data_IF_280385438805
#
_entry.id   IF_280385438805
#
_cell.length_a   1.000
_cell.length_b   1.000
_cell.length_c   1.000
_cell.angle_alpha   90.00
_cell.angle_beta   90.00
_cell.angle_gamma   90.00
#
_symmetry.space_group_name_H-M   'P 1'
#
loop_
_entity.id
_entity.type
_entity.pdbx_description
1 polymer ?
#
# COMPACT_ATOMS: atom_id res chain seq x y z
N UNK A 1 -1.39 1.61 -5.10
CA UNK A 1 -2.38 2.10 -4.26
C UNK A 1 -1.89 3.41 -3.55
N UNK A 2 -2.83 4.50 -3.39
CA UNK A 2 -2.64 5.15 -2.58
C UNK A 2 -3.34 4.81 -1.37
N UNK A 3 -2.41 5.52 -0.63
CA UNK A 3 -2.59 5.22 0.93
C UNK A 3 -2.77 6.50 2.05
N UNK A 4 -3.97 7.26 1.66
CA UNK A 4 -4.14 8.54 2.13
C UNK A 4 -5.36 8.87 3.59
N UNK A 5 -5.10 8.95 4.63
CA UNK A 5 -5.98 8.68 5.54
C UNK A 5 -6.51 10.22 5.58
N UNK A 6 -7.26 10.59 4.81
CA UNK A 6 -8.03 11.59 4.59
C UNK A 6 -8.98 11.73 3.39
N UNK A 7 -9.77 12.27 3.33
CA UNK A 7 -11.25 12.99 2.57
C UNK A 7 -10.33 13.39 0.93
N UNK A 8 -10.59 13.06 -0.30
CA UNK A 8 -10.24 13.69 -0.89
C UNK A 8 -11.02 14.31 -2.24
N UNK A 9 -12.20 14.17 -2.44
CA UNK A 9 -13.13 14.49 -2.86
C UNK A 9 -14.61 15.16 -2.60
N UNK A 10 -14.07 15.94 -0.89
CA UNK A 10 -14.55 16.65 0.05
C UNK A 10 -14.12 18.02 0.55
N UNK A 11 -15.30 18.93 0.40
CA UNK A 11 -14.73 20.14 1.28
C UNK A 11 -15.17 20.64 2.45
N UNK A 12 -14.89 20.68 3.45
CA UNK A 12 -13.54 20.81 3.89
C UNK A 12 -12.71 19.36 3.86
N UNK A 13 -11.21 19.45 3.35
CA UNK A 13 -10.56 18.36 3.41
C UNK A 13 -10.66 17.78 5.21
N UNK A 14 -11.30 16.37 5.39
CA UNK A 14 -11.24 15.93 6.47
C UNK A 14 -10.25 14.77 7.00
N UNK A 15 -9.97 14.44 8.54
CA UNK A 15 -9.11 12.90 8.65
C UNK A 15 -10.01 11.97 8.55
N UNK A 16 -9.49 10.83 7.83
CA UNK A 16 -10.36 9.62 8.27
C UNK A 16 -9.65 8.77 9.04
N UNK A 17 -9.46 8.11 9.66
CA UNK A 17 -8.25 7.30 11.08
C UNK A 17 -8.62 6.01 10.50
N UNK A 18 -9.62 5.74 9.58
CA UNK A 18 -10.39 4.07 9.87
C UNK A 18 -8.83 2.97 9.20
N UNK A 19 -8.64 3.31 8.28
CA UNK A 19 -7.55 2.41 7.65
C UNK A 19 -6.60 2.85 8.24
N UNK A 20 -5.54 3.74 8.22
CA UNK A 20 -4.35 4.00 9.65
C UNK A 20 -4.40 3.70 10.70
N UNK A 21 -5.40 3.66 11.75
CA UNK A 21 -6.03 3.27 13.09
C UNK A 21 -5.54 1.34 12.59
N UNK A 22 -6.78 1.34 11.97
CA UNK A 22 -6.56 -0.40 11.68
C UNK A 22 -4.88 -0.85 11.67
N UNK A 23 -4.43 -0.38 10.46
CA UNK A 23 -2.89 -0.55 10.55
C UNK A 23 -2.11 -0.72 11.39
N UNK A 24 -2.51 0.15 12.68
CA UNK A 24 -1.31 0.67 13.34
C UNK A 24 -1.74 -0.22 14.90
N UNK A 25 -2.79 -0.78 14.66
CA UNK A 25 -3.19 -1.65 15.74
C UNK A 25 -3.12 -3.01 15.13
N UNK A 26 -2.60 -3.22 13.74
CA UNK A 26 -2.35 -4.70 13.52
C UNK A 26 -0.47 -4.83 13.58
N UNK A 27 0.18 -4.05 13.44
CA UNK A 27 1.47 -3.75 13.76
C UNK A 27 1.86 -3.48 15.21
N UNK A 28 1.20 -3.05 15.90
CA UNK A 28 1.30 -2.49 17.46
C UNK A 28 1.17 -3.38 18.50
N UNK A 29 -0.21 -3.68 18.62
CA UNK A 29 -1.40 -4.10 19.41
C UNK A 29 -1.24 -6.05 19.07
N UNK A 30 -1.00 -6.14 17.89
CA UNK A 30 -1.50 -7.65 17.22
C UNK A 30 -0.17 -7.99 16.79
N UNK A 31 1.23 -7.13 16.98
CA UNK A 31 2.30 -7.98 16.74
C UNK A 31 2.13 -8.52 15.05
N UNK A 32 1.44 -8.10 14.27
CA UNK A 32 1.46 -8.37 13.09
C UNK A 32 2.78 -7.80 12.20
N UNK A 33 3.48 -8.13 11.30
CA UNK A 33 4.43 -7.54 10.40
C UNK A 33 3.24 -6.77 9.31
N UNK A 34 3.79 -5.37 8.99
CA UNK A 34 2.64 -5.02 8.27
C UNK A 34 3.54 -4.64 7.09
N UNK A 35 3.70 -4.40 6.01
CA UNK A 35 3.95 -4.09 4.79
C UNK A 35 3.50 -3.74 3.55
N UNK A 36 3.78 -2.11 3.95
CA UNK A 36 3.06 -1.16 2.50
C UNK A 36 4.09 -0.66 1.89
N UNK A 37 3.69 -1.32 0.39
CA UNK A 37 4.41 -0.65 -0.84
C UNK A 37 3.68 0.41 -1.76
N UNK A 38 4.02 1.27 -1.82
CA UNK A 38 3.73 2.33 -2.13
C UNK A 38 4.05 3.31 -3.20
N UNK A 39 3.55 3.45 -5.09
CA UNK A 39 4.18 4.21 -5.72
C UNK A 39 4.05 5.76 -5.09
N UNK A 40 5.53 6.15 -6.00
CA UNK A 40 5.62 7.41 -6.39
C UNK A 40 5.93 7.77 -7.85
N UNK A 41 4.44 8.49 -8.32
CA UNK A 41 4.82 9.07 -9.47
C UNK A 41 4.47 10.85 -9.40
N UNK A 42 4.27 11.22 -10.64
CA UNK A 42 4.17 12.37 -10.90
C UNK A 42 2.71 13.00 -10.15
N UNK A 43 1.54 12.09 -10.00
CA UNK A 43 0.36 12.55 -9.22
C UNK A 43 0.30 11.78 -7.94
N UNK A 44 1.18 11.17 -7.61
CA UNK A 44 1.47 11.28 -6.24
C UNK A 44 0.78 12.66 -5.01
N UNK A 45 -0.07 12.44 -4.27
CA UNK A 45 -0.22 13.41 -3.12
C UNK A 45 0.59 13.48 -2.46
N UNK A 46 1.37 14.77 -2.30
CA UNK A 46 2.29 14.93 -1.13
C UNK A 46 2.01 14.33 0.31
N UNK A 47 0.85 14.73 0.77
CA UNK A 47 0.21 14.61 1.85
C UNK A 47 0.46 12.97 2.42
N UNK A 48 0.13 12.34 1.49
CA UNK A 48 0.78 10.87 1.82
C UNK A 48 2.02 10.37 2.17
N UNK A 49 3.07 11.09 2.12
CA UNK A 49 3.94 10.70 2.66
C UNK A 49 4.66 10.77 4.60
N UNK A 50 3.99 12.03 4.74
CA UNK A 50 3.79 12.23 6.51
C UNK A 50 3.06 11.30 6.96
N UNK A 51 1.86 10.64 6.26
CA UNK A 51 1.28 9.66 6.93
C UNK A 51 1.73 8.67 7.10
N UNK A 52 2.41 7.67 5.60
CA UNK A 52 3.67 6.63 5.95
C UNK A 52 4.85 6.85 6.99
N UNK A 53 4.92 7.62 6.70
CA UNK A 53 6.07 7.75 7.62
C UNK A 53 6.04 8.18 9.61
N UNK A 54 4.95 8.68 9.82
CA UNK A 54 4.09 8.68 10.99
C UNK A 54 3.65 6.90 11.49
N UNK A 55 3.44 6.00 10.28
CA UNK A 55 3.81 4.72 10.87
C UNK A 55 4.90 4.13 11.39
N UNK A 56 5.96 4.74 10.40
CA UNK A 56 7.48 4.27 10.86
C UNK A 56 7.67 4.71 12.15
N UNK A 57 7.11 5.52 12.45
CA UNK A 57 7.69 6.27 13.93
C UNK A 57 7.66 5.21 14.93
N UNK A 58 6.50 4.40 14.89
CA UNK A 58 6.12 3.88 16.07
C UNK A 58 7.10 2.46 16.30
N UNK A 59 7.65 2.36 14.99
CA UNK A 59 8.83 1.51 15.07
C UNK A 59 9.83 1.74 16.09
N UNK A 60 9.56 2.77 16.66
CA UNK A 60 10.79 3.03 17.53
C UNK A 60 10.18 2.46 18.90
N UNK A 61 11.19 1.82 20.10
CA UNK A 61 11.01 1.66 21.34
C UNK A 61 10.32 2.84 22.24
N UNK A 62 9.47 2.55 23.10
CA UNK A 62 9.11 1.31 23.57
C UNK A 62 8.17 0.02 22.99
N UNK A 63 7.75 1.42 21.89
CA UNK A 63 6.31 0.46 20.62
C UNK A 63 6.91 -0.67 20.26
N UNK A 64 7.94 -0.58 19.36
CA UNK A 64 8.75 -1.23 18.40
C UNK A 64 7.53 -2.24 17.59
N UNK A 65 6.51 -1.73 17.04
CA UNK A 65 5.30 -2.00 15.89
C UNK A 65 6.43 -2.57 14.92
N UNK A 66 6.04 -3.55 14.35
CA UNK A 66 6.47 -4.47 13.01
C UNK A 66 5.64 -3.87 11.67
N UNK A 67 6.12 -2.64 11.30
CA UNK A 67 5.34 -1.77 10.26
C UNK A 67 6.64 -1.39 9.30
N UNK A 68 6.67 -1.55 7.68
CA UNK A 68 7.45 -1.33 7.17
C UNK A 68 6.99 -0.38 6.17
N UNK A 69 7.63 0.24 5.31
CA UNK A 69 6.93 0.78 4.05
C UNK A 69 8.45 1.21 3.10
N UNK A 70 8.33 0.58 1.56
CA UNK A 70 8.71 1.05 0.85
C UNK A 70 8.51 1.92 -0.06
N UNK A 71 8.83 2.33 -0.83
CA UNK A 71 8.50 3.64 -2.06
C UNK A 71 8.94 2.72 -3.16
N UNK A 72 7.91 2.43 -4.10
CA UNK A 72 7.86 2.12 -5.18
C UNK A 72 8.01 2.75 -6.60
N UNK A 73 9.20 2.86 -7.58
CA UNK A 73 9.11 3.67 -8.33
C UNK A 73 9.11 2.98 -9.89
N UNK A 74 8.13 3.14 -11.04
CA UNK A 74 8.46 2.82 -11.70
C UNK A 74 10.02 3.68 -12.97
N UNK A 75 10.57 2.50 -13.52
CA UNK A 75 11.67 3.55 -14.32
C UNK A 75 10.90 4.09 -14.96
N UNK A 76 11.61 5.27 -16.28
CA UNK A 76 11.08 6.08 -17.34
C UNK A 76 12.40 6.61 -17.41
N UNK A 77 11.92 6.39 -19.26
CA UNK A 77 12.99 7.26 -20.20
C UNK A 77 12.36 8.84 -20.62
N UNK A 78 13.03 10.22 -21.18
CA UNK A 78 12.13 11.25 -20.81
C UNK A 78 11.18 10.85 -21.58
N UNK A 79 11.14 10.40 -23.03
CA UNK A 79 10.02 9.74 -23.66
C UNK A 79 9.06 9.38 -22.93
N UNK A 80 9.21 8.21 -22.28
CA UNK A 80 8.00 7.27 -21.57
C UNK A 80 7.25 8.47 -20.70
N UNK A 81 7.69 9.56 -20.10
CA UNK A 81 7.61 10.02 -19.11
C UNK A 81 6.37 11.27 -19.93
N UNK A 82 6.73 11.50 -21.28
CA UNK A 82 5.43 12.23 -22.05
C UNK A 82 4.20 11.60 -21.78
N UNK A 83 4.16 10.47 -21.94
CA UNK A 83 2.80 9.71 -21.55
C UNK A 83 2.19 9.78 -20.47
N UNK A 84 0.98 10.60 -20.70
CA UNK A 84 -0.05 10.93 -19.24
C UNK A 84 -0.13 9.81 -18.24
N UNK A 85 -0.15 9.89 -17.51
CA UNK A 85 -0.95 8.50 -16.21
C UNK A 85 -0.23 7.20 -16.62
N UNK A 86 0.83 7.09 -17.20
CA UNK A 86 1.91 6.50 -17.37
C UNK A 86 2.87 5.78 -16.14
N UNK A 87 3.27 4.89 -15.94
CA UNK A 87 4.56 4.46 -15.59
C UNK A 87 4.25 4.69 -13.77
N UNK A 88 3.27 4.05 -13.38
CA UNK A 88 2.83 3.63 -12.06
C UNK A 88 2.32 2.08 -11.50
N UNK A 89 2.69 1.63 -10.56
CA UNK A 89 2.27 0.53 -10.31
C UNK A 89 0.80 1.04 -9.26
N UNK A 90 -0.33 0.90 -10.08
CA UNK A 90 -1.45 1.40 -9.15
C UNK A 90 -2.44 -0.07 -9.08
N UNK A 91 -1.72 -1.49 -8.86
CA UNK A 91 -2.37 -2.53 -8.04
C UNK A 91 -2.63 -1.81 -6.62
N UNK A 92 -4.25 -2.47 -6.66
CA UNK A 92 -4.88 -2.55 -5.36
C UNK A 92 -5.40 -3.65 -4.67
N UNK A 93 -4.30 -4.30 -3.65
CA UNK A 93 -4.50 -5.61 -2.96
C UNK A 93 -3.93 -5.34 -1.76
N UNK A 94 -4.31 -6.44 -0.74
CA UNK A 94 -3.39 -6.64 0.14
C UNK A 94 -3.11 -8.09 0.35
N UNK A 95 -2.61 -8.76 0.76
CA UNK A 95 -2.61 -10.11 1.22
C UNK A 95 -2.09 -10.25 2.30
N UNK A 96 -2.91 -11.72 3.34
CA UNK A 96 -2.42 -12.26 4.27
C UNK A 96 -1.94 -13.52 3.94
N UNK A 97 -1.75 -14.00 5.26
CA UNK A 97 -1.15 -15.47 4.86
C UNK A 97 -1.91 -16.79 4.97
N UNK A 98 -3.53 -15.70 4.62
CA UNK A 98 -4.21 -16.79 4.80
C UNK A 98 -5.52 -16.58 3.43
N UNK A 99 -5.37 -15.04 3.12
CA UNK A 99 -6.53 -13.96 2.37
C UNK A 99 -5.79 -13.25 1.52
N UNK A 100 -6.41 -13.48 0.28
CA UNK A 100 -5.99 -12.04 -0.50
C UNK A 100 -7.37 -11.32 -0.61
N UNK A 101 -7.25 -10.10 -0.56
CA UNK A 101 -8.09 -8.71 -1.22
C UNK A 101 -7.95 -7.83 -2.18
N UNK A 102 -8.94 -8.36 -3.31
CA UNK A 102 -7.88 -7.42 -4.94
C UNK A 102 -9.31 -6.60 -4.86
N UNK A 103 -8.74 -5.44 -5.14
CA UNK A 103 -10.09 -4.47 -5.86
C UNK A 103 -9.82 -2.87 -6.42
N UNK A 104 -10.95 -2.07 -6.66
CA UNK A 104 -10.84 -0.37 -7.69
C UNK A 104 -10.30 0.43 -6.58
N UNK A 105 -10.33 0.28 -5.16
CA UNK A 105 -10.49 1.49 -4.24
C UNK A 105 -9.24 1.69 -3.68
N UNK A 106 -8.29 2.80 -3.71
CA UNK A 106 -7.72 3.42 -2.98
C UNK A 106 -7.56 3.30 -1.71
N UNK A 107 -7.09 3.18 -0.77
CA UNK A 107 -6.95 3.58 0.63
C UNK A 107 -7.14 4.95 1.00
N UNK A 108 -8.64 5.62 0.83
CA UNK A 108 -8.65 7.31 1.28
C UNK A 108 -10.45 7.25 1.63
N UNK A 109 -10.46 7.63 2.29
CA UNK A 109 -12.18 8.05 2.79
C UNK A 109 -13.09 7.87 1.68
N UNK A 110 -13.22 8.91 0.54
CA UNK A 110 -13.90 9.24 -0.65
C UNK A 110 -14.28 7.43 -1.30
N UNK A 111 -12.87 6.54 -1.38
CA UNK A 111 -13.05 5.39 -2.42
C UNK A 111 -13.87 4.30 -1.56
N UNK A 112 -14.09 4.42 0.26
CA UNK A 112 -15.01 3.70 0.92
C UNK A 112 -15.99 3.89 1.26
N UNK A 113 -16.86 5.79 1.29
CA UNK A 113 -18.10 6.04 1.05
C UNK A 113 -18.76 6.52 0.23
N UNK A 114 -17.98 7.14 -0.77
CA UNK A 114 -18.95 7.92 -1.98
C UNK A 114 -18.56 7.26 -3.56
N UNK A 115 -17.54 6.49 -3.69
CA UNK A 115 -17.39 5.66 -5.10
C UNK A 115 -17.91 4.43 -4.69
N UNK A 116 -18.19 4.14 -6.27
CA UNK A 116 -18.42 2.84 -6.56
C UNK A 116 -17.54 2.17 -6.88
N UNK A 117 -17.11 0.70 -6.67
CA UNK A 117 -15.65 -0.10 -6.41
C UNK A 117 -16.04 -1.43 -6.58
N UNK A 118 -15.59 -2.36 -6.80
CA UNK A 118 -15.63 -3.60 -7.00
C UNK A 118 -14.34 -3.90 -6.08
N UNK A 119 -14.62 -5.17 -4.91
CA UNK A 119 -13.31 -5.81 -3.95
C UNK A 119 -13.76 -7.19 -4.41
N UNK A 120 -12.96 -8.27 -4.47
CA UNK A 120 -12.82 -9.56 -4.07
C UNK A 120 -11.88 -10.12 -2.86
N UNK A 121 -12.76 -10.43 -1.93
CA UNK A 121 -11.70 -11.53 -1.13
C UNK A 121 -12.00 -13.00 -1.47
N UNK A 122 -10.72 -13.42 -1.46
CA UNK A 122 -10.80 -14.81 -1.61
C UNK A 122 -9.87 -15.56 -0.51
N UNK A 123 -10.44 -16.68 -0.18
CA UNK A 123 -9.51 -17.42 1.69
C UNK A 123 -10.08 -19.12 0.48
N UNK A 124 -8.87 -19.21 0.25
CA UNK A 124 -8.61 -20.93 -0.33
C UNK A 124 -7.99 -21.65 1.53
N UNK A 125 -8.03 -21.19 2.46
CA UNK A 125 -7.69 -21.77 3.47
C UNK A 125 -8.40 -23.36 3.30
N UNK A 126 -7.93 -24.54 3.47
CA UNK A 126 -8.71 -25.61 3.32
C UNK A 126 -8.54 -25.77 2.23
N UNK A 127 -8.80 -25.62 0.86
CA UNK A 127 -9.09 -25.81 -0.61
C UNK A 127 -7.93 -26.93 -0.61
N UNK A 128 -7.90 -28.26 -1.28
CA UNK A 128 -7.79 -28.67 -1.92
C UNK A 128 -6.40 -28.41 -3.27
N UNK A 129 -5.11 -28.49 -2.91
CA UNK A 129 -4.37 -27.49 -3.89
C UNK A 129 -3.85 -28.88 -4.76
N UNK A 130 -3.74 -29.38 -5.87
CA UNK A 130 -3.12 -30.21 -6.57
C UNK A 130 -1.63 -30.25 -7.13
N UNK A 131 -0.72 -31.03 -7.19
CA UNK A 131 0.42 -30.91 -7.53
C UNK A 131 0.66 -29.98 -8.97
N UNK A 132 1.46 -29.05 -8.60
CA UNK A 132 1.93 -27.90 -9.69
C UNK A 132 0.94 -26.95 -9.44
N UNK A 133 0.02 -27.00 -9.20
CA UNK A 133 -1.36 -25.75 -8.47
C UNK A 133 -0.84 -24.83 -7.71
N UNK A 134 -1.41 -23.15 -7.52
CA UNK A 134 -0.94 -22.54 -6.34
C UNK A 134 -2.47 -21.63 -6.22
N UNK A 135 -2.73 -21.49 -5.26
CA UNK A 135 -3.75 -20.83 -4.51
C UNK A 135 -3.49 -19.13 -5.04
N UNK A 136 -4.73 -18.02 -5.00
CA UNK A 136 -4.43 -17.11 -5.52
C UNK A 136 -3.52 -16.27 -4.58
N UNK A 137 -4.36 -16.45 -3.50
CA UNK A 137 -3.11 -15.98 -2.31
C UNK A 137 -1.94 -16.22 -2.20
N UNK A 138 -1.65 -17.50 -2.46
CA UNK A 138 -0.26 -17.77 -2.79
C UNK A 138 0.74 -16.56 -3.81
N UNK A 139 -0.05 -16.41 -5.03
CA UNK A 139 0.34 -15.71 -6.41
C UNK A 139 0.76 -14.53 -5.66
N UNK A 140 -0.02 -13.95 -5.12
CA UNK A 140 -0.74 -12.61 -4.64
C UNK A 140 0.65 -12.43 -4.09
N UNK A 141 1.08 -12.89 -3.00
CA UNK A 141 2.33 -12.92 -1.73
C UNK A 141 3.55 -12.94 -3.11
N UNK A 142 3.65 -13.68 -4.05
CA UNK A 142 4.78 -14.46 -4.52
C UNK A 142 5.12 -12.53 -5.60
N UNK A 143 3.86 -11.74 -6.13
CA UNK A 143 3.67 -10.79 -7.04
C UNK A 143 4.48 -9.48 -6.21
N UNK A 144 3.62 -9.45 -4.40
CA UNK A 144 4.48 -8.42 -3.91
C UNK A 144 5.59 -8.77 -3.42
N UNK A 145 5.66 -9.85 -3.38
CA UNK A 145 7.26 -9.99 -2.64
C UNK A 145 8.46 -9.89 -3.48
N UNK A 146 8.06 -9.81 -5.14
CA UNK A 146 8.68 -9.73 -6.42
C UNK A 146 9.08 -7.80 -6.16
N UNK A 147 7.86 -7.65 -6.16
CA UNK A 147 7.77 -5.96 -6.17
C UNK A 147 8.43 -5.12 -4.58
N UNK A 148 8.37 -5.88 -3.76
CA UNK A 148 9.10 -5.64 -2.73
C UNK A 148 10.82 -5.69 -2.22
N UNK A 149 10.92 -6.86 -3.16
CA UNK A 149 12.60 -7.43 -3.15
C UNK A 149 13.28 -6.57 -4.45
N UNK A 150 12.21 -6.08 -5.28
CA UNK A 150 12.90 -5.25 -6.52
C UNK A 150 14.27 -3.73 -6.47
N UNK A 151 14.72 -3.97 -7.49
CA UNK A 151 15.60 -2.41 -6.98
C UNK A 151 14.44 -1.27 -7.35
N UNK A 152 13.37 -1.31 -7.81
CA UNK A 152 12.46 -0.42 -7.78
C UNK A 152 11.77 -0.45 -6.40
N UNK A 153 12.09 -0.37 -5.38
CA UNK A 153 11.07 -0.69 -4.06
C UNK A 153 12.01 -0.14 -2.99
N UNK A 154 12.66 1.33 -2.87
CA UNK A 154 13.70 1.86 -1.71
C UNK A 154 12.89 1.73 -0.32
N UNK A 155 13.84 1.68 0.69
CA UNK A 155 12.92 1.88 1.71
C UNK A 155 12.80 3.19 2.46
N UNK A 156 11.48 3.57 2.68
CA UNK A 156 11.70 5.00 3.54
C UNK A 156 11.55 5.14 4.81
N UNK A 157 12.57 6.48 4.96
CA UNK A 157 12.88 7.05 6.27
C UNK A 157 12.27 7.98 6.90
N UNK A 158 11.77 7.91 7.99
CA UNK A 158 10.92 9.50 8.90
C UNK A 158 11.64 10.52 8.85
N UNK A 159 12.88 10.69 8.34
CA UNK A 159 13.72 11.93 7.98
C UNK A 159 14.05 12.05 6.70
N UNK A 160 13.19 11.27 5.77
CA UNK A 160 12.85 12.09 4.06
C UNK A 160 12.55 12.93 3.96
N UNK A 161 12.91 13.51 2.92
CA UNK A 161 12.11 15.02 2.82
C UNK A 161 11.22 15.15 1.30
N UNK A 162 12.01 14.71 0.54
CA UNK A 162 11.58 14.74 -1.30
C UNK A 162 11.38 13.40 -1.46
N UNK A 163 10.75 12.64 -0.56
CA UNK A 163 10.34 10.90 -1.03
C UNK A 163 9.87 10.91 -2.16
N UNK A 164 8.93 11.73 -2.50
CA UNK A 164 8.71 11.90 -4.48
C UNK A 164 8.91 12.75 -5.03
N UNK A 165 10.15 13.48 -5.46
CA UNK A 165 10.34 14.41 -6.13
C UNK A 165 9.69 14.34 -7.69
N UNK A 166 8.89 15.59 -8.17
CA UNK A 166 8.50 15.86 -9.40
C UNK A 166 9.66 16.79 -10.54
#
# INVERSE_FOLDING_TARGET
>A
MDFLPLSQFTEPVRFWPAIDSALRAAGCTRGVQVRLLVSCWKHSPASMFPFLQSLLVLRRPPLSCGVEVKIFRVPSTAEQMKIPFARVNHAKFMVTDRVVYIGTSNWSENYFTHTAGVGVVVNQTGSAVEEGQQTLQSQAEQLFLRDWSSEYAAALSVDDRDVCPH
#
